data_IF_442851199816
#
_entry.id   IF_442851199816
#
_cell.length_a   1.000
_cell.length_b   1.000
_cell.length_c   1.000
_cell.angle_alpha   90.00
_cell.angle_beta   90.00
_cell.angle_gamma   90.00
#
_symmetry.space_group_name_H-M   'P 1'
#
loop_
_entity.id
_entity.type
_entity.pdbx_description
1 polymer ?
#
# COMPACT_ATOMS: atom_id res chain seq x y z
N UNK A 1 19.80 17.73 -30.37
CA UNK A 1 19.03 18.23 -29.72
C UNK A 1 17.13 18.88 -29.92
N UNK A 2 17.13 19.45 -31.06
CA UNK A 2 15.77 19.72 -31.66
C UNK A 2 15.13 18.56 -31.72
N UNK A 3 15.17 17.41 -32.64
CA UNK A 3 14.53 16.44 -32.36
C UNK A 3 14.12 15.44 -31.12
N UNK A 4 15.24 15.83 -29.84
CA UNK A 4 15.14 15.69 -28.62
C UNK A 4 14.31 16.13 -27.69
N UNK A 5 13.66 17.31 -27.94
CA UNK A 5 13.00 18.45 -27.68
C UNK A 5 11.55 18.08 -27.95
N UNK A 6 11.06 17.47 -29.18
CA UNK A 6 10.08 17.27 -29.83
C UNK A 6 9.46 16.06 -29.25
N UNK A 7 10.43 15.16 -28.92
CA UNK A 7 10.03 13.33 -28.65
C UNK A 7 8.71 13.55 -28.11
N UNK A 8 8.27 14.21 -26.72
CA UNK A 8 6.89 14.19 -26.31
C UNK A 8 5.86 15.10 -26.98
N UNK A 9 6.15 15.74 -27.43
CA UNK A 9 5.20 17.32 -28.09
C UNK A 9 4.24 16.59 -29.50
N UNK A 10 5.85 15.73 -30.20
CA UNK A 10 5.36 15.94 -31.38
C UNK A 10 6.25 14.74 -31.71
N UNK A 11 6.59 13.68 -31.84
CA UNK A 11 6.85 12.55 -31.90
C UNK A 11 7.48 12.30 -33.75
N UNK A 12 6.31 12.84 -34.95
CA UNK A 12 6.28 12.27 -36.04
C UNK A 12 7.93 13.55 -36.34
N UNK A 13 7.84 14.69 -36.08
CA UNK A 13 8.49 15.60 -36.51
C UNK A 13 9.84 15.38 -35.64
N UNK A 14 9.86 14.59 -34.69
CA UNK A 14 11.30 13.96 -33.83
C UNK A 14 12.15 12.92 -35.13
N UNK A 15 11.18 12.12 -35.46
CA UNK A 15 11.57 11.01 -36.32
C UNK A 15 11.89 11.43 -37.01
N UNK A 16 10.97 12.13 -38.54
CA UNK A 16 11.93 13.40 -39.30
C UNK A 16 13.52 13.59 -39.33
N UNK A 17 13.15 14.66 -38.02
CA UNK A 17 14.75 15.17 -37.89
C UNK A 17 15.96 14.36 -37.25
N UNK A 18 15.29 13.33 -37.00
CA UNK A 18 16.24 12.23 -36.89
C UNK A 18 17.06 11.68 -38.19
N UNK A 19 16.05 11.04 -39.03
CA UNK A 19 16.67 10.95 -39.93
C UNK A 19 16.93 11.91 -40.98
N UNK A 20 16.78 13.26 -41.30
CA UNK A 20 17.64 13.97 -41.60
C UNK A 20 19.20 14.35 -41.13
N UNK A 21 19.41 14.01 -39.34
CA UNK A 21 20.37 13.94 -39.09
C UNK A 21 21.49 12.98 -39.01
N UNK A 22 20.80 11.66 -39.14
CA UNK A 22 21.30 10.38 -39.83
C UNK A 22 22.05 10.37 -41.38
N UNK A 23 21.19 10.92 -42.41
CA UNK A 23 21.49 10.97 -43.59
C UNK A 23 22.58 12.32 -43.84
N UNK A 24 22.67 13.46 -42.97
CA UNK A 24 23.74 14.75 -43.34
C UNK A 24 25.14 14.15 -42.71
N UNK A 25 25.30 13.54 -41.36
CA UNK A 25 25.90 13.20 -40.86
C UNK A 25 26.40 11.78 -40.34
N UNK A 26 26.54 10.70 -41.25
CA UNK A 26 26.15 9.13 -40.93
C UNK A 26 27.38 9.11 -39.60
N UNK A 27 28.42 9.50 -39.76
CA UNK A 27 29.27 9.28 -38.94
C UNK A 27 29.40 10.24 -37.32
N UNK A 28 28.71 10.57 -36.87
CA UNK A 28 28.56 12.03 -36.43
C UNK A 28 27.91 11.17 -35.08
N UNK A 29 28.61 11.53 -33.66
CA UNK A 29 27.97 11.46 -32.26
C UNK A 29 26.56 11.66 -32.40
N UNK A 30 26.13 12.83 -33.16
CA UNK A 30 24.92 13.51 -33.39
C UNK A 30 23.58 12.52 -34.34
N UNK A 31 24.29 11.56 -35.43
CA UNK A 31 23.70 11.03 -36.25
C UNK A 31 23.55 9.60 -35.39
N UNK A 32 24.43 9.27 -34.54
CA UNK A 32 24.58 7.88 -33.44
C UNK A 32 22.92 7.98 -32.70
N UNK A 33 23.22 9.64 -31.82
CA UNK A 33 22.19 9.40 -30.68
C UNK A 33 20.81 9.86 -31.71
N UNK A 34 20.74 10.83 -32.93
CA UNK A 34 19.23 10.53 -33.66
C UNK A 34 18.89 9.00 -33.92
N UNK A 35 19.75 8.01 -34.32
CA UNK A 35 19.54 6.89 -34.61
C UNK A 35 18.65 5.92 -33.37
N UNK A 36 19.47 6.28 -32.52
CA UNK A 36 18.46 5.45 -30.95
C UNK A 36 17.13 6.27 -30.56
N UNK A 37 17.59 7.80 -30.57
CA UNK A 37 15.94 8.16 -30.94
C UNK A 37 14.72 8.20 -31.37
N UNK A 38 15.55 7.58 -32.91
CA UNK A 38 14.47 7.27 -33.69
C UNK A 38 14.38 5.98 -33.26
N UNK A 39 14.57 4.88 -33.47
CA UNK A 39 14.43 3.86 -32.94
C UNK A 39 14.00 3.56 -31.90
N UNK A 40 13.54 4.88 -30.91
CA UNK A 40 13.15 4.07 -29.82
C UNK A 40 11.47 4.70 -29.82
N UNK A 41 11.63 5.88 -30.82
CA UNK A 41 10.06 6.85 -31.47
C UNK A 41 9.80 5.39 -32.38
N UNK A 42 10.13 4.80 -33.06
CA UNK A 42 9.50 3.79 -34.41
C UNK A 42 9.55 2.40 -33.43
N UNK A 43 9.57 2.08 -32.36
CA UNK A 43 9.88 0.98 -31.89
C UNK A 43 8.58 0.11 -31.66
N UNK A 44 8.06 -0.82 -32.42
CA UNK A 44 6.84 -1.38 -31.90
C UNK A 44 6.52 -1.66 -30.62
N UNK A 45 5.57 -1.37 -29.61
CA UNK A 45 5.31 -2.04 -28.22
C UNK A 45 3.65 -2.70 -28.55
N UNK A 46 3.57 -3.67 -27.74
CA UNK A 46 2.44 -4.22 -27.31
C UNK A 46 2.20 -4.83 -25.99
N UNK A 47 1.16 -4.53 -25.29
CA UNK A 47 0.55 -5.06 -24.06
C UNK A 47 -0.44 -5.18 -24.19
N UNK A 48 -1.22 -6.56 -23.20
CA UNK A 48 -2.57 -6.92 -23.46
C UNK A 48 -2.86 -7.31 -21.72
N UNK A 49 -4.30 -6.90 -21.49
CA UNK A 49 -4.73 -7.47 -19.80
C UNK A 49 -6.02 -8.10 -20.21
N UNK A 50 -6.56 -8.88 -19.36
CA UNK A 50 -7.72 -9.94 -19.73
C UNK A 50 -8.18 -10.06 -18.27
N UNK A 51 -9.30 -10.73 -17.81
CA UNK A 51 -9.73 -11.34 -16.91
C UNK A 51 -9.01 -12.42 -17.10
N UNK A 52 -8.63 -13.06 -15.37
CA UNK A 52 -7.69 -14.37 -14.96
C UNK A 52 -8.45 -15.26 -16.00
N UNK A 53 -9.85 -15.39 -15.29
CA UNK A 53 -10.83 -16.30 -16.21
C UNK A 53 -11.89 -16.10 -16.34
N UNK A 54 -12.32 -16.48 -17.59
CA UNK A 54 -13.08 -16.43 -18.44
C UNK A 54 -14.44 -16.95 -18.45
N UNK A 55 -15.53 -16.92 -19.01
CA UNK A 55 -16.82 -18.39 -19.28
C UNK A 55 -16.67 -19.14 -20.75
N UNK A 56 -16.53 -20.46 -20.40
CA UNK A 56 -15.55 -20.91 -21.22
C UNK A 56 -16.54 -21.62 -22.31
N UNK A 57 -16.54 -21.63 -23.75
CA UNK A 57 -17.30 -21.44 -24.82
C UNK A 57 -17.96 -20.38 -25.26
N UNK A 58 -17.77 -19.03 -24.83
CA UNK A 58 -18.26 -17.58 -25.05
C UNK A 58 -16.88 -17.12 -25.65
N UNK A 59 -17.23 -15.84 -26.57
CA UNK A 59 -16.37 -14.54 -26.39
C UNK A 59 -16.27 -14.21 -25.52
N UNK A 60 -14.86 -13.29 -25.09
CA UNK A 60 -14.47 -12.98 -23.98
C UNK A 60 -13.38 -11.83 -24.45
N UNK A 61 -13.73 -10.97 -23.62
CA UNK A 61 -12.94 -9.45 -23.49
C UNK A 61 -11.48 -9.20 -23.04
N UNK A 62 -10.46 -8.44 -23.47
CA UNK A 62 -9.38 -8.22 -23.38
C UNK A 62 -9.18 -7.02 -24.01
N UNK A 63 -8.82 -5.77 -23.24
CA UNK A 63 -8.02 -4.96 -23.69
C UNK A 63 -6.35 -4.54 -24.27
N UNK A 64 -6.31 -4.55 -25.68
CA UNK A 64 -4.64 -4.03 -26.60
C UNK A 64 -4.72 -2.87 -25.97
N UNK A 65 -3.18 -2.72 -26.01
CA UNK A 65 -2.28 -1.57 -25.63
C UNK A 65 -1.30 -1.92 -26.98
N UNK A 66 -1.22 -0.85 -27.92
CA UNK A 66 -0.17 -0.70 -29.15
C UNK A 66 0.67 0.58 -29.30
N UNK A 67 1.39 0.35 -30.04
CA UNK A 67 2.54 1.71 -30.85
C UNK A 67 3.14 0.82 -31.82
N UNK A 68 2.72 1.35 -32.90
CA UNK A 68 3.51 1.20 -34.65
C UNK A 68 3.09 -0.45 -34.54
N UNK A 69 1.97 -0.78 -34.66
CA UNK A 69 1.57 -2.02 -35.11
C UNK A 69 0.63 -2.08 -35.91
N UNK A 70 0.14 -2.46 -36.84
CA UNK A 70 -0.57 -2.31 -37.72
C UNK A 70 -1.53 -3.61 -37.87
N UNK A 71 -1.53 -5.08 -37.43
CA UNK A 71 -2.05 -6.15 -37.49
C UNK A 71 -1.33 -6.62 -36.32
N UNK A 72 -1.87 -7.54 -36.01
CA UNK A 72 -1.97 -8.69 -34.75
C UNK A 72 -3.37 -10.03 -35.15
N UNK A 73 -2.20 -11.30 -34.71
CA UNK A 73 -2.73 -12.36 -34.38
C UNK A 73 -2.80 -12.91 -32.93
N UNK A 74 -3.57 -13.44 -32.85
CA UNK A 74 -3.79 -13.79 -31.62
C UNK A 74 -3.91 -15.65 -31.64
N UNK A 75 -3.37 -16.41 -30.53
CA UNK A 75 -3.43 -18.00 -30.58
C UNK A 75 -3.72 -17.86 -28.76
N UNK A 76 -4.61 -19.29 -28.66
CA UNK A 76 -4.33 -20.02 -27.30
C UNK A 76 -4.11 -20.95 -27.25
N UNK A 77 -3.53 -21.38 -26.64
CA UNK A 77 -2.55 -22.84 -26.49
C UNK A 77 -2.62 -23.66 -25.10
N UNK A 78 -3.05 -24.63 -24.96
CA UNK A 78 -3.53 -25.28 -23.52
C UNK A 78 -2.09 -25.46 -22.76
N UNK A 79 -2.35 -25.11 -21.62
CA UNK A 79 -1.47 -25.47 -20.78
C UNK A 79 -1.99 -26.10 -19.27
N UNK A 80 -1.29 -26.59 -18.59
CA UNK A 80 -1.35 -27.86 -17.57
C UNK A 80 -1.78 -26.51 -16.63
N UNK A 81 -2.91 -27.23 -15.43
CA UNK A 81 -2.98 -26.21 -13.92
C UNK A 81 -1.29 -26.19 -13.72
N UNK A 82 -0.43 -27.14 -13.70
CA UNK A 82 0.74 -26.24 -13.30
C UNK A 82 1.60 -25.68 -13.76
N UNK A 83 1.87 -25.48 -15.10
CA UNK A 83 1.86 -24.46 -15.85
C UNK A 83 1.25 -22.95 -15.48
N UNK A 84 0.19 -22.92 -15.33
CA UNK A 84 -0.70 -21.84 -14.49
C UNK A 84 -0.66 -21.63 -13.85
N UNK A 85 -0.55 -22.44 -12.43
CA UNK A 85 0.32 -21.93 -11.54
C UNK A 85 1.35 -21.27 -11.16
N UNK A 86 2.10 -21.79 -12.01
CA UNK A 86 3.65 -21.17 -11.85
C UNK A 86 3.96 -19.95 -13.05
N UNK A 87 2.90 -19.13 -13.59
CA UNK A 87 2.83 -18.35 -14.45
C UNK A 87 3.32 -17.18 -13.91
N UNK A 88 2.86 -16.85 -13.02
CA UNK A 88 3.36 -15.33 -12.33
C UNK A 88 5.27 -15.51 -11.62
N UNK A 89 5.78 -16.74 -11.49
CA UNK A 89 7.23 -16.95 -10.93
C UNK A 89 8.32 -16.68 -12.05
N UNK A 90 8.73 -16.02 -11.76
CA UNK A 90 10.15 -15.54 -12.76
C UNK A 90 11.04 -16.45 -12.50
N UNK A 91 11.56 -17.15 -13.97
CA UNK A 91 12.52 -18.38 -13.58
C UNK A 91 13.65 -17.99 -14.61
N UNK A 92 13.65 -16.74 -15.13
CA UNK A 92 14.85 -16.93 -15.97
C UNK A 92 14.59 -17.61 -17.43
N UNK A 93 13.50 -18.31 -17.63
CA UNK A 93 13.69 -19.10 -18.96
C UNK A 93 12.91 -18.62 -20.12
N UNK A 94 13.53 -18.07 -21.40
CA UNK A 94 12.38 -17.71 -22.06
C UNK A 94 11.31 -18.56 -22.20
N UNK A 95 10.41 -17.49 -23.24
CA UNK A 95 9.17 -18.29 -22.99
C UNK A 95 8.74 -19.58 -23.97
N UNK A 96 9.60 -19.59 -24.98
CA UNK A 96 10.02 -20.32 -25.73
C UNK A 96 10.43 -21.89 -24.96
N UNK A 97 11.20 -21.86 -24.39
CA UNK A 97 11.57 -22.76 -23.00
C UNK A 97 10.52 -23.57 -22.02
N UNK A 98 9.85 -22.44 -21.73
CA UNK A 98 8.86 -22.47 -20.39
C UNK A 98 7.84 -23.33 -21.04
N UNK A 99 6.96 -23.01 -21.96
CA UNK A 99 6.23 -23.35 -22.65
C UNK A 99 6.10 -24.27 -23.79
N UNK A 100 7.19 -24.47 -23.90
CA UNK A 100 7.86 -25.55 -25.28
C UNK A 100 6.49 -27.03 -25.79
N UNK A 101 6.01 -27.29 -24.74
CA UNK A 101 4.67 -28.17 -24.69
C UNK A 101 3.84 -27.88 -25.42
N UNK A 102 3.35 -26.56 -25.06
CA UNK A 102 2.11 -25.71 -25.35
C UNK A 102 2.40 -25.15 -26.88
N UNK A 103 3.44 -24.95 -27.32
CA UNK A 103 3.93 -23.94 -28.42
C UNK A 103 4.27 -25.00 -29.43
N UNK A 104 4.68 -26.46 -29.47
CA UNK A 104 4.38 -27.70 -30.57
C UNK A 104 2.97 -28.33 -30.54
N UNK A 105 2.35 -27.98 -29.49
CA UNK A 105 0.99 -28.32 -29.80
C UNK A 105 0.10 -27.60 -30.43
N UNK A 106 -1.13 -27.90 -31.58
CA UNK A 106 -2.05 -27.31 -31.69
C UNK A 106 -2.77 -26.05 -31.14
N UNK A 107 -2.64 -24.59 -31.60
CA UNK A 107 -3.52 -24.13 -30.88
C UNK A 107 -5.25 -24.49 -30.85
N UNK A 108 -5.41 -23.92 -29.75
CA UNK A 108 -7.35 -24.27 -29.35
C UNK A 108 -7.93 -23.53 -29.71
N UNK A 109 -7.50 -22.10 -30.11
CA UNK A 109 -7.89 -21.63 -30.67
C UNK A 109 -6.58 -20.29 -31.30
N UNK A 110 -7.10 -20.01 -32.80
CA UNK A 110 -6.26 -18.93 -33.21
C UNK A 110 -7.36 -17.71 -34.36
N UNK A 111 -7.11 -16.95 -33.93
CA UNK A 111 -7.70 -15.58 -34.61
C UNK A 111 -6.78 -14.16 -35.07
N UNK A 112 -7.60 -13.36 -35.90
CA UNK A 112 -6.98 -12.21 -36.57
C UNK A 112 -7.83 -11.17 -34.84
N UNK A 113 -6.42 -10.34 -34.87
CA UNK A 113 -7.22 -8.89 -33.58
C UNK A 113 -6.76 -8.06 -34.49
N UNK A 114 -8.21 -6.79 -34.72
CA UNK A 114 -8.25 -5.68 -35.49
C UNK A 114 -7.59 -4.62 -34.98
N UNK A 115 -6.15 -4.09 -35.51
CA UNK A 115 -5.96 -2.96 -34.78
C UNK A 115 -6.81 -1.86 -35.76
N UNK A 116 -7.25 -0.87 -35.08
CA UNK A 116 -7.92 0.46 -35.37
C UNK A 116 -7.11 0.95 -36.38
N UNK A 117 -7.21 1.60 -37.56
CA UNK A 117 -6.45 2.32 -38.28
C UNK A 117 -6.40 3.65 -38.05
N UNK A 118 -5.13 4.25 -37.94
CA UNK A 118 -4.72 5.62 -37.42
C UNK A 118 -3.92 6.23 -37.98
N UNK A 119 -3.51 7.44 -38.38
CA UNK A 119 -2.64 8.11 -38.52
C UNK A 119 -1.49 7.69 -37.83
N UNK A 120 -0.15 7.66 -38.71
CA UNK A 120 1.17 7.18 -37.63
C UNK A 120 1.73 8.21 -36.93
N UNK A 121 1.32 8.17 -35.71
CA UNK A 121 1.29 9.90 -34.83
C UNK A 121 2.50 9.03 -34.03
N UNK A 122 3.18 7.90 -33.55
CA UNK A 122 3.74 7.30 -32.77
C UNK A 122 3.15 7.40 -31.40
N UNK A 123 2.21 7.35 -31.34
CA UNK A 123 1.18 7.25 -29.74
C UNK A 123 0.68 6.35 -29.40
N UNK A 124 0.95 5.87 -28.31
CA UNK A 124 -0.21 4.67 -27.92
C UNK A 124 -1.31 4.64 -28.05
N UNK A 125 -2.35 3.55 -28.48
CA UNK A 125 -3.91 3.18 -28.53
C UNK A 125 -3.79 2.37 -28.09
N UNK A 126 -5.19 2.40 -27.16
CA UNK A 126 -5.64 1.37 -26.50
C UNK A 126 -7.32 1.20 -26.69
N UNK A 127 -7.32 -0.10 -27.00
CA UNK A 127 -8.42 -0.61 -27.64
C UNK A 127 -9.46 -2.09 -27.00
N UNK A 128 -10.63 -2.20 -26.95
CA UNK A 128 -11.20 -3.41 -26.28
C UNK A 128 -11.21 -4.51 -27.40
N UNK A 129 -11.12 -6.01 -27.55
CA UNK A 129 -10.71 -6.73 -28.09
C UNK A 129 -11.53 -8.06 -27.56
N UNK A 130 -12.41 -8.85 -28.98
CA UNK A 130 -13.10 -9.84 -28.79
C UNK A 130 -12.19 -10.79 -28.94
N UNK A 131 -11.87 -12.12 -28.17
CA UNK A 131 -11.29 -13.02 -28.16
C UNK A 131 -11.76 -14.42 -28.58
N UNK A 132 -11.38 -15.44 -29.11
CA UNK A 132 -12.56 -16.67 -30.01
C UNK A 132 -12.51 -17.10 -28.41
N UNK A 133 -14.02 -17.85 -28.61
CA UNK A 133 -14.62 -18.97 -27.27
C UNK A 133 -13.63 -20.33 -27.02
N UNK A 134 -13.00 -19.98 -25.90
CA UNK A 134 -12.01 -21.25 -25.15
C UNK A 134 -12.88 -22.35 -24.70
N UNK A 135 -13.11 -23.22 -24.92
CA UNK A 135 -13.55 -24.62 -24.17
C UNK A 135 -12.57 -24.57 -22.72
N UNK A 136 -13.51 -25.15 -22.03
CA UNK A 136 -12.97 -25.40 -20.35
C UNK A 136 -11.44 -26.03 -20.30
N UNK A 137 -10.83 -25.05 -19.69
CA UNK A 137 -9.59 -25.23 -19.17
C UNK A 137 -8.74 -24.36 -19.39
N UNK A 138 -7.05 -23.89 -18.90
CA UNK A 138 -5.94 -23.05 -19.28
C UNK A 138 -5.50 -22.83 -20.53
N UNK A 139 -5.35 -21.48 -20.59
CA UNK A 139 -4.63 -21.28 -22.06
C UNK A 139 -3.80 -20.46 -21.95
N UNK A 140 -2.21 -20.67 -22.68
CA UNK A 140 -1.26 -19.69 -22.68
C UNK A 140 -1.74 -18.39 -24.03
N UNK A 141 -2.08 -17.35 -23.88
CA UNK A 141 -2.53 -16.62 -24.95
C UNK A 141 -1.19 -15.74 -25.10
N UNK A 142 -0.99 -15.64 -26.68
CA UNK A 142 0.09 -15.13 -27.19
C UNK A 142 -1.05 -13.86 -28.21
N UNK A 143 -0.36 -12.96 -28.20
CA UNK A 143 -0.91 -11.79 -29.27
C UNK A 143 0.93 -11.33 -30.20
N UNK A 144 0.84 -11.42 -31.27
CA UNK A 144 1.85 -10.97 -31.98
C UNK A 144 1.89 -10.21 -33.16
N UNK A 145 2.77 -9.17 -33.52
CA UNK A 145 2.59 -8.53 -35.37
C UNK A 145 3.32 -9.58 -36.31
N UNK A 146 3.42 -10.86 -35.92
CA UNK A 146 3.87 -11.67 -36.76
C UNK A 146 2.66 -13.25 -37.54
N UNK A 147 2.40 -12.77 -38.44
CA UNK A 147 1.38 -13.90 -39.00
C UNK A 147 1.72 -15.54 -38.33
N UNK A 148 3.08 -15.66 -38.11
CA UNK A 148 3.45 -17.06 -37.50
C UNK A 148 4.61 -16.41 -36.48
N UNK A 149 4.81 -17.28 -35.17
CA UNK A 149 5.22 -17.38 -33.92
C UNK A 149 6.88 -17.10 -34.42
N UNK A 150 7.54 -16.24 -34.61
CA UNK A 150 8.85 -16.51 -35.13
C UNK A 150 10.10 -17.39 -33.96
N UNK A 151 10.76 -18.06 -34.19
CA UNK A 151 11.94 -18.78 -33.26
C UNK A 151 12.35 -18.04 -32.90
N UNK A 152 12.57 -18.72 -31.25
CA UNK A 152 13.09 -17.46 -30.70
C UNK A 152 14.73 -17.25 -30.94
N UNK A 153 15.41 -18.14 -31.71
CA UNK A 153 16.24 -17.21 -32.17
C UNK A 153 16.96 -16.49 -33.34
N UNK A 154 15.75 -16.03 -34.38
CA UNK A 154 15.56 -15.77 -35.43
C UNK A 154 13.98 -14.51 -35.35
N UNK A 155 13.98 -13.68 -34.77
CA UNK A 155 12.88 -12.77 -34.48
C UNK A 155 13.25 -11.71 -35.53
N UNK A 156 12.17 -11.59 -36.94
CA UNK A 156 12.41 -10.41 -37.61
C UNK A 156 12.60 -8.81 -36.90
N UNK A 157 13.31 -8.16 -37.71
CA UNK A 157 13.23 -6.91 -37.02
C UNK A 157 11.77 -6.29 -36.85
N UNK A 158 11.13 -5.45 -35.95
CA UNK A 158 10.11 -4.99 -35.48
C UNK A 158 9.25 -6.38 -34.90
N UNK A 159 9.38 -7.34 -34.81
CA UNK A 159 8.56 -8.63 -34.59
C UNK A 159 8.27 -7.96 -33.34
N UNK A 160 6.86 -8.65 -32.27
CA UNK A 160 6.76 -8.01 -31.15
C UNK A 160 5.58 -9.64 -30.69
N UNK A 161 5.88 -9.94 -29.23
CA UNK A 161 5.03 -10.68 -29.09
C UNK A 161 4.64 -10.29 -27.47
N UNK A 162 3.74 -10.58 -27.24
CA UNK A 162 2.81 -10.44 -25.73
C UNK A 162 2.08 -11.49 -25.40
N UNK A 163 2.30 -12.05 -24.18
CA UNK A 163 1.53 -13.54 -23.90
C UNK A 163 1.26 -13.30 -22.39
N UNK A 164 0.32 -13.92 -22.10
CA UNK A 164 -0.55 -13.81 -20.52
C UNK A 164 -1.47 -15.73 -20.63
N UNK A 165 -2.03 -15.85 -19.13
CA UNK A 165 -2.75 -16.79 -19.26
C UNK A 165 -3.86 -16.31 -18.72
N UNK A 166 -5.18 -17.65 -19.58
CA UNK A 166 -6.15 -17.04 -19.19
C UNK A 166 -6.36 -18.31 -18.64
N UNK A 167 -7.30 -18.32 -18.34
CA UNK A 167 -8.35 -19.95 -17.52
C UNK A 167 -9.77 -20.11 -18.40
N UNK A 168 -10.73 -20.73 -18.51
CA UNK A 168 -11.91 -20.79 -18.63
C UNK A 168 -12.40 -21.96 -17.68
N UNK A 169 -13.46 -21.15 -17.25
CA UNK A 169 -14.39 -22.35 -16.15
C UNK A 169 -15.26 -21.59 -15.79
N UNK A 170 -16.33 -22.66 -16.00
CA UNK A 170 -17.69 -22.35 -15.37
C UNK A 170 -17.84 -22.07 -14.00
N UNK A 171 -16.72 -22.83 -13.36
CA UNK A 171 -16.65 -22.58 -11.63
C UNK A 171 -15.99 -21.07 -11.59
N UNK A 172 -16.67 -20.97 -10.70
CA UNK A 172 -16.42 -19.68 -9.28
C UNK A 172 -16.26 -19.96 -7.87
N UNK A 173 -15.44 -19.23 -6.84
CA UNK A 173 -15.82 -19.15 -5.87
C UNK A 173 -15.25 -18.19 -4.93
N UNK A 174 -16.01 -17.66 -3.68
CA UNK A 174 -16.23 -16.71 -3.03
C UNK A 174 -15.56 -17.81 -1.29
N UNK A 175 -14.64 -16.68 -0.85
CA UNK A 175 -13.98 -17.31 0.72
C UNK A 175 -14.37 -16.47 1.54
N UNK A 176 -15.35 -16.74 2.74
CA UNK A 176 -15.57 -16.18 3.65
C UNK A 176 -14.51 -17.15 4.74
N UNK A 177 -14.09 -16.10 5.41
CA UNK A 177 -13.30 -16.37 6.70
C UNK A 177 -14.33 -16.45 7.99
N UNK A 178 -14.18 -16.89 8.64
CA UNK A 178 -15.33 -16.75 9.84
C UNK A 178 -14.32 -16.57 11.02
N UNK A 179 -14.77 -15.36 11.80
CA UNK A 179 -14.37 -14.57 13.20
C UNK A 179 -13.52 -15.43 13.73
N UNK A 180 -14.57 -16.68 14.63
CA UNK A 180 -14.79 -17.86 15.14
C UNK A 180 -14.33 -19.35 14.76
N UNK A 181 -13.21 -19.54 14.71
CA UNK A 181 -12.97 -20.99 14.01
C UNK A 181 -11.34 -21.16 13.28
N UNK A 182 -11.25 -22.51 13.58
CA UNK A 182 -10.26 -23.25 12.74
C UNK A 182 -10.87 -23.30 10.94
N UNK A 183 -11.66 -22.81 10.58
CA UNK A 183 -12.45 -22.95 9.43
C UNK A 183 -12.95 -22.15 8.86
N UNK A 184 -12.83 -22.38 6.82
CA UNK A 184 -13.08 -21.17 6.23
C UNK A 184 -14.65 -21.66 5.57
N UNK A 185 -15.34 -21.04 4.95
CA UNK A 185 -16.49 -21.75 4.04
C UNK A 185 -15.74 -20.80 2.92
N UNK A 186 -15.83 -22.13 1.92
CA UNK A 186 -15.80 -21.71 0.12
C UNK A 186 -16.74 -21.63 -0.25
N UNK A 187 -17.83 -20.78 -0.81
CA UNK A 187 -19.06 -20.58 -1.33
C UNK A 187 -18.73 -20.85 -2.96
N UNK A 188 -19.07 -22.25 -3.24
CA UNK A 188 -18.98 -22.69 -5.11
C UNK A 188 -19.96 -22.21 -6.15
N UNK A 189 -19.88 -21.23 -6.81
CA UNK A 189 -20.84 -21.01 -7.46
C UNK A 189 -20.48 -21.02 -9.10
N UNK A 190 -21.86 -21.00 -10.03
CA UNK A 190 -21.88 -20.99 -11.67
C UNK A 190 -21.10 -19.66 -11.87
N UNK A 191 -20.17 -19.68 -12.76
CA UNK A 191 -19.87 -18.15 -13.01
C UNK A 191 -20.32 -17.15 -13.79
N UNK A 192 -21.42 -17.71 -14.68
CA UNK A 192 -22.56 -16.69 -15.58
C UNK A 192 -23.31 -16.39 -14.46
N UNK A 193 -24.27 -17.02 -13.96
CA UNK A 193 -25.01 -16.93 -13.24
C UNK A 193 -25.16 -16.64 -11.53
N UNK A 194 -23.87 -16.95 -11.16
CA UNK A 194 -23.94 -16.92 -9.46
C UNK A 194 -24.69 -17.52 -8.76
N UNK A 195 -25.33 -18.73 -9.83
CA UNK A 195 -25.96 -19.92 -8.67
C UNK A 195 -25.31 -20.44 -8.07
N UNK A 196 -25.65 -20.94 -6.89
CA UNK A 196 -24.78 -22.25 -6.07
C UNK A 196 -24.58 -23.29 -6.73
N UNK A 197 -23.29 -24.36 -6.54
CA UNK A 197 -23.20 -25.24 -7.16
C UNK A 197 -23.33 -26.41 -6.41
N UNK A 198 -24.14 -27.31 -6.62
CA UNK A 198 -23.75 -28.71 -5.56
C UNK A 198 -23.09 -30.16 -6.17
N UNK A 199 -22.14 -30.59 -4.90
CA UNK A 199 -21.31 -31.71 -5.88
C UNK A 199 -20.26 -31.43 -7.03
N UNK A 200 -19.83 -30.20 -6.27
CA UNK A 200 -18.34 -29.80 -6.85
C UNK A 200 -17.27 -30.23 -5.51
N UNK A 201 -16.09 -30.86 -6.65
CA UNK A 201 -15.18 -31.24 -5.81
C UNK A 201 -14.33 -30.18 -5.38
N UNK A 202 -13.47 -30.23 -3.85
CA UNK A 202 -12.86 -29.12 -3.16
C UNK A 202 -11.34 -29.85 -2.56
N UNK A 203 -10.69 -29.56 -2.84
CA UNK A 203 -9.31 -29.70 -2.04
C UNK A 203 -8.62 -28.88 -1.47
N UNK A 204 -8.28 -28.18 -0.32
CA UNK A 204 -7.30 -27.40 0.42
C UNK A 204 -5.67 -28.06 -0.13
N UNK A 205 -5.29 -26.81 -0.65
CA UNK A 205 -3.80 -26.75 -0.55
C UNK A 205 -3.08 -25.96 0.61
N UNK A 206 -1.84 -26.44 1.18
CA UNK A 206 -2.09 -26.17 2.97
C UNK A 206 -0.43 -26.03 2.87
N UNK A 207 0.36 -24.43 3.03
CA UNK A 207 1.78 -24.90 2.86
C UNK A 207 2.55 -24.43 4.75
N UNK A 208 3.82 -25.16 4.75
CA UNK A 208 4.22 -24.80 5.52
C UNK A 208 5.84 -24.90 5.30
N UNK A 209 6.58 -24.05 5.97
CA UNK A 209 8.19 -24.34 6.03
C UNK A 209 7.96 -25.73 6.87
N UNK A 210 9.00 -26.16 6.37
CA UNK A 210 10.02 -27.54 6.81
C UNK A 210 11.10 -26.84 7.84
N UNK A 211 11.88 -28.26 8.51
CA UNK A 211 12.72 -27.61 9.09
C UNK A 211 14.30 -27.14 8.66
N UNK A 212 14.21 -27.26 7.01
CA UNK A 212 15.06 -26.45 6.64
C UNK A 212 14.89 -25.07 5.95
N UNK A 213 14.07 -24.83 6.17
CA UNK A 213 13.26 -23.36 5.96
C UNK A 213 12.53 -23.25 4.37
N UNK A 214 12.78 -24.73 3.61
CA UNK A 214 12.13 -24.53 2.44
C UNK A 214 10.56 -24.63 2.69
N UNK A 215 9.68 -23.94 1.76
CA UNK A 215 7.99 -24.48 1.90
C UNK A 215 7.89 -25.49 0.99
N UNK A 216 7.01 -25.92 1.40
CA UNK A 216 6.84 -27.47 1.42
C UNK A 216 4.80 -27.39 1.67
N UNK A 217 4.60 -27.94 0.44
CA UNK A 217 2.58 -28.60 0.26
C UNK A 217 1.99 -29.35 0.72
N UNK A 218 0.92 -29.46 1.82
CA UNK A 218 0.28 -30.82 1.82
C UNK A 218 -1.19 -30.69 1.09
N UNK A 219 -1.48 -31.81 0.48
CA UNK A 219 -3.29 -31.67 0.19
C UNK A 219 -4.03 -32.05 2.00
N UNK A 220 -5.04 -31.33 1.10
CA UNK A 220 -5.86 -31.73 2.38
C UNK A 220 -6.82 -32.73 2.00
N UNK A 221 -7.93 -33.06 2.99
CA UNK A 221 -9.26 -33.87 2.35
C UNK A 221 -9.65 -33.60 1.13
N UNK A 222 -10.48 -34.51 -0.11
CA UNK A 222 -11.48 -33.81 -0.88
C UNK A 222 -13.16 -33.63 -0.28
N UNK A 223 -13.35 -32.74 -0.35
CA UNK A 223 -14.86 -32.45 0.00
C UNK A 223 -15.49 -32.14 -1.13
N UNK A 224 -16.86 -32.34 -0.86
CA UNK A 224 -17.94 -31.71 -1.87
C UNK A 224 -18.99 -30.35 -1.15
N UNK A 225 -19.00 -30.03 -2.20
CA UNK A 225 -19.69 -28.41 -2.23
C UNK A 225 -21.67 -29.00 -1.73
N UNK A 226 -22.55 -28.41 -0.83
CA UNK A 226 -23.23 -28.92 -0.41
C UNK A 226 -24.58 -28.80 -1.35
N UNK A 227 -26.05 -28.28 -1.09
CA UNK A 227 -27.23 -28.27 -1.66
C UNK A 227 -27.01 -26.76 -2.04
N UNK A 228 -26.30 -25.84 -0.96
CA UNK A 228 -26.21 -24.16 -0.47
C UNK A 228 -24.70 -23.97 -1.24
N UNK A 229 -24.32 -24.77 -2.08
CA UNK A 229 -22.81 -24.45 -2.90
C UNK A 229 -21.61 -24.30 -1.84
N UNK A 230 -21.73 -24.49 -0.33
CA UNK A 230 -20.77 -24.40 0.61
C UNK A 230 -19.91 -25.79 0.43
N UNK A 231 -18.68 -25.24 1.14
CA UNK A 231 -17.83 -26.30 1.64
C UNK A 231 -16.94 -25.60 2.95
N UNK A 232 -16.81 -26.34 4.03
CA UNK A 232 -16.54 -26.31 4.97
C UNK A 232 -14.81 -26.35 4.82
N UNK A 233 -14.02 -25.79 5.01
CA UNK A 233 -12.26 -25.90 4.98
C UNK A 233 -11.61 -25.75 6.02
N UNK A 234 -10.53 -26.56 6.75
CA UNK A 234 -9.69 -26.46 7.83
C UNK A 234 -8.83 -24.96 7.61
N UNK A 235 -8.68 -24.04 8.41
CA UNK A 235 -7.84 -23.06 7.49
C UNK A 235 -6.15 -23.46 8.23
N UNK A 236 -5.97 -24.46 9.08
CA UNK A 236 -5.00 -24.78 9.96
C UNK A 236 -4.20 -23.78 11.58
N UNK A 237 -4.94 -24.68 12.45
CA UNK A 237 -4.50 -24.01 13.44
C UNK A 237 -2.70 -23.97 13.94
N UNK A 238 -2.17 -23.12 13.86
CA UNK A 238 -1.02 -23.04 14.46
C UNK A 238 -0.24 -21.33 13.94
N UNK A 239 0.69 -21.11 15.35
CA UNK A 239 0.99 -20.09 15.47
C UNK A 239 2.30 -19.99 15.27
N UNK A 240 2.91 -21.14 15.35
CA UNK A 240 4.16 -21.17 14.65
C UNK A 240 4.49 -21.10 12.68
N UNK A 241 5.99 -20.98 12.66
CA UNK A 241 6.01 -21.54 11.41
C UNK A 241 6.05 -22.72 10.74
N UNK A 242 5.86 -23.69 11.84
CA UNK A 242 5.79 -25.06 10.96
C UNK A 242 4.18 -25.86 10.91
N UNK A 243 3.40 -24.31 11.16
CA UNK A 243 2.30 -25.23 10.86
C UNK A 243 1.19 -24.69 9.93
N UNK A 244 0.74 -25.60 8.79
CA UNK A 244 0.47 -25.56 7.75
C UNK A 244 -1.04 -24.61 7.30
N UNK A 245 -0.99 -23.88 7.04
CA UNK A 245 -1.51 -23.20 6.39
C UNK A 245 -2.69 -23.10 4.86
N UNK A 246 -4.10 -23.24 5.07
CA UNK A 246 -4.05 -22.90 3.52
C UNK A 246 -4.15 -21.69 2.95
N UNK A 247 -3.12 -22.12 2.09
CA UNK A 247 -2.60 -21.00 0.96
C UNK A 247 -3.87 -20.83 -0.51
N UNK A 248 -4.04 -22.20 -0.99
CA UNK A 248 -4.96 -22.29 -2.08
C UNK A 248 -6.38 -23.69 -2.14
N UNK A 249 -7.35 -23.09 -2.76
CA UNK A 249 -8.29 -24.35 -3.02
C UNK A 249 -8.04 -25.00 -4.00
N UNK A 250 -8.06 -25.96 -4.65
CA UNK A 250 -8.49 -26.41 -5.87
C UNK A 250 -9.94 -27.15 -5.78
N UNK A 251 -10.56 -26.82 -7.01
CA UNK A 251 -12.02 -26.89 -6.77
C UNK A 251 -11.93 -27.55 -8.62
N UNK A 252 -13.02 -28.55 -8.73
CA UNK A 252 -13.40 -29.36 -9.86
C UNK A 252 -14.87 -30.05 -9.77
N UNK A 253 -15.21 -29.42 -11.21
CA UNK A 253 -16.52 -30.49 -11.50
C UNK A 253 -16.24 -31.72 -12.93
N UNK A 254 -15.82 -32.94 -13.17
CA UNK A 254 -15.67 -33.58 -14.30
C UNK A 254 -14.22 -33.05 -14.58
N UNK A 255 -14.35 -31.90 -15.48
CA UNK A 255 -12.66 -32.00 -16.63
C UNK A 255 -12.61 -30.52 -15.77
N UNK A 256 -13.70 -29.23 -16.04
CA UNK A 256 -13.39 -28.21 -15.13
C UNK A 256 -13.08 -28.16 -13.78
N UNK A 257 -11.63 -27.55 -13.88
CA UNK A 257 -11.03 -26.89 -12.70
C UNK A 257 -10.69 -25.50 -12.39
N UNK A 258 -10.62 -25.07 -11.31
CA UNK A 258 -10.31 -24.28 -10.99
C UNK A 258 -9.49 -24.10 -9.32
N UNK A 259 -8.46 -23.34 -9.95
CA UNK A 259 -7.70 -22.77 -8.11
C UNK A 259 -8.02 -21.53 -7.66
N UNK A 260 -8.36 -21.14 -6.96
CA UNK A 260 -8.69 -20.38 -5.71
C UNK A 260 -7.99 -19.82 -4.84
N UNK A 261 -7.24 -18.39 -4.99
CA UNK A 261 -6.29 -18.26 -3.77
C UNK A 261 -6.88 -18.03 -2.64
N UNK A 262 -6.43 -18.59 -1.70
CA UNK A 262 -7.41 -18.24 -0.15
C UNK A 262 -6.32 -16.61 0.49
N UNK A 263 -7.06 -15.70 0.35
CA UNK A 263 -6.49 -14.37 1.31
C UNK A 263 -5.68 -14.50 2.18
N UNK A 264 -4.66 -14.92 2.30
CA UNK A 264 -3.69 -13.77 3.56
C UNK A 264 -3.59 -12.69 3.59
N UNK A 265 -3.22 -12.46 2.41
CA UNK A 265 -2.14 -10.78 2.22
C UNK A 265 -2.87 -9.91 1.92
N UNK A 266 -4.13 -9.87 1.82
CA UNK A 266 -5.05 -8.68 0.83
C UNK A 266 -5.94 -7.36 1.88
N UNK A 267 -7.12 -8.03 2.94
CA UNK A 267 -7.89 -7.41 3.72
C UNK A 267 -7.73 -8.70 4.69
N UNK A 268 -7.23 -8.66 6.00
CA UNK A 268 -7.58 -8.98 7.17
C UNK A 268 -8.61 -7.29 7.85
N UNK A 269 -9.59 -7.45 7.46
CA UNK A 269 -10.61 -6.27 8.32
C UNK A 269 -9.74 -6.01 9.61
N UNK A 270 -9.22 -5.07 9.73
CA UNK A 270 -9.15 -4.84 11.40
C UNK A 270 -10.61 -4.84 11.85
N UNK A 271 -10.93 -5.94 11.59
CA UNK A 271 -12.19 -6.23 12.78
C UNK A 271 -11.16 -7.06 14.11
N UNK A 272 -10.78 -6.23 14.78
CA UNK A 272 -10.77 -6.14 16.40
C UNK A 272 -11.80 -7.25 16.61
N UNK A 273 -10.78 -8.52 16.26
CA UNK A 273 -11.99 -9.66 16.81
C UNK A 273 -12.57 -9.13 18.23
N UNK A 274 -13.59 -9.33 18.24
CA UNK A 274 -14.55 -9.01 19.81
C UNK A 274 -13.29 -9.51 20.62
N UNK A 275 -12.65 -8.68 21.61
CA UNK A 275 -11.60 -9.56 22.17
C UNK A 275 -12.01 -10.32 23.21
N UNK A 276 -12.12 -11.74 23.07
CA UNK A 276 -12.71 -13.12 23.90
C UNK A 276 -11.81 -12.91 25.10
N UNK A 277 -10.88 -12.22 25.15
CA UNK A 277 -10.54 -12.19 26.65
C UNK A 277 -10.66 -10.44 27.15
N UNK A 278 -10.42 -10.20 28.41
CA UNK A 278 -10.85 -9.02 28.71
C UNK A 278 -8.97 -8.41 28.49
N UNK A 279 -9.45 -6.97 27.97
CA UNK A 279 -8.54 -6.19 27.44
C UNK A 279 -8.29 -5.19 29.13
N UNK A 280 -7.00 -5.40 29.47
CA UNK A 280 -6.95 -4.04 31.12
C UNK A 280 -6.56 -2.90 30.26
N UNK A 281 -6.75 -1.64 30.14
CA UNK A 281 -6.09 -0.43 30.39
C UNK A 281 -6.02 0.63 31.37
N UNK A 282 -4.89 1.24 31.69
CA UNK A 282 -4.90 2.12 32.87
C UNK A 282 -4.28 3.76 31.88
N UNK A 283 -5.58 4.34 31.87
CA UNK A 283 -5.24 6.22 31.61
C UNK A 283 -4.16 6.90 33.09
N UNK A 284 -3.61 7.27 32.51
CA UNK A 284 -2.71 8.19 33.69
C UNK A 284 -2.71 9.79 32.98
N UNK A 285 -2.88 10.49 34.22
CA UNK A 285 -2.70 12.04 33.96
C UNK A 285 -1.99 12.60 34.61
N UNK A 286 -1.13 13.52 34.38
CA UNK A 286 -0.44 14.93 35.54
C UNK A 286 -1.08 16.00 35.43
N UNK A 287 -0.67 16.63 36.79
CA UNK A 287 -1.25 17.78 36.56
C UNK A 287 -0.88 19.04 35.88
N UNK A 288 0.32 18.71 35.61
CA UNK A 288 1.11 19.33 34.44
C UNK A 288 2.32 18.43 33.09
N UNK A 289 2.28 18.70 31.65
CA UNK A 289 3.25 18.15 31.03
C UNK A 289 4.85 18.65 31.22
N UNK A 290 4.83 19.37 31.93
CA UNK A 290 6.44 19.36 32.16
C UNK A 290 6.76 19.89 33.69
N UNK A 291 7.86 19.91 34.48
CA UNK A 291 8.71 19.99 35.87
C UNK A 291 9.97 20.15 35.99
N UNK A 292 10.36 20.62 36.73
CA UNK A 292 11.84 20.55 37.27
C UNK A 292 12.27 19.54 38.18
N UNK A 293 13.73 19.47 37.92
CA UNK A 293 13.82 18.38 39.20
C UNK A 293 13.58 19.04 40.59
N UNK A 294 13.20 17.97 41.42
CA UNK A 294 13.37 18.16 42.77
C UNK A 294 11.35 18.65 42.69
N UNK A 295 10.76 18.92 41.82
CA UNK A 295 9.26 19.29 42.42
C UNK A 295 8.61 18.10 42.25
N UNK A 296 7.38 18.35 43.18
CA UNK A 296 6.37 17.33 43.31
C UNK A 296 5.49 16.69 42.39
N UNK A 297 5.34 15.79 41.59
CA UNK A 297 4.51 15.71 40.61
C UNK A 297 3.28 14.69 41.19
N UNK A 298 2.32 15.12 40.78
CA UNK A 298 0.77 14.92 40.88
C UNK A 298 0.56 13.97 39.76
N UNK A 299 -0.32 13.13 40.15
CA UNK A 299 -1.09 12.28 39.59
C UNK A 299 -2.33 11.45 39.68
N UNK A 300 -3.33 10.60 38.18
CA UNK A 300 -4.09 10.34 38.67
C UNK A 300 -4.29 8.82 37.60
N UNK A 301 -4.29 7.77 37.85
CA UNK A 301 -4.96 6.72 37.33
C UNK A 301 -5.94 6.38 37.21
N UNK A 302 -7.07 5.62 35.94
CA UNK A 302 -7.92 5.13 36.17
C UNK A 302 -7.51 3.48 35.10
N UNK A 303 -8.27 2.74 36.04
CA UNK A 303 -8.06 1.52 35.58
C UNK A 303 -9.18 0.76 34.96
N UNK A 304 -9.26 0.63 33.81
CA UNK A 304 -10.65 -0.24 32.67
C UNK A 304 -10.18 -1.62 32.40
N UNK A 305 -11.06 -1.82 32.05
CA UNK A 305 -11.68 -3.30 31.25
C UNK A 305 -12.44 -3.40 30.50
N UNK A 306 -12.25 -4.02 29.25
CA UNK A 306 -12.63 -4.05 27.74
C UNK A 306 -13.00 -5.43 27.26
N UNK A 307 -14.22 -5.83 27.48
CA UNK A 307 -14.80 -7.22 26.70
C UNK A 307 -15.56 -6.84 25.91
N UNK A 308 -15.75 -7.37 24.48
CA UNK A 308 -17.07 -7.19 23.87
C UNK A 308 -17.19 -6.14 23.25
N UNK A 309 -16.54 -5.23 23.01
CA UNK A 309 -16.64 -3.54 23.11
C UNK A 309 -17.10 -2.85 24.22
N UNK A 310 -17.72 -3.59 25.70
CA UNK A 310 -18.27 -2.89 26.45
C UNK A 310 -16.75 -2.81 27.38
N UNK A 311 -16.72 -1.55 27.98
CA UNK A 311 -15.99 -0.63 28.85
C UNK A 311 -16.72 -0.94 30.22
N UNK A 312 -15.67 -1.57 31.57
CA UNK A 312 -16.17 -1.71 32.75
C UNK A 312 -14.85 -0.56 33.67
N UNK A 313 -15.37 -0.56 34.79
CA UNK A 313 -14.05 -0.38 35.83
C UNK A 313 -13.49 -1.55 36.39
N UNK A 314 -12.37 -1.38 36.80
CA UNK A 314 -11.78 -2.33 37.84
C UNK A 314 -10.98 -1.41 39.17
N UNK A 315 -11.99 -2.16 39.73
CA UNK A 315 -12.13 -1.94 41.45
C UNK A 315 -11.60 -2.87 42.49
N UNK A 316 -11.10 -2.30 43.36
CA UNK A 316 -10.13 -3.20 44.24
C UNK A 316 -8.97 -4.08 43.98
N UNK A 317 -8.31 -3.62 42.81
CA UNK A 317 -7.08 -4.26 42.20
C UNK A 317 -5.83 -3.63 42.75
N UNK A 318 -4.65 -3.92 42.86
CA UNK A 318 -3.00 -3.86 42.70
C UNK A 318 -3.05 -3.60 41.63
N UNK A 319 -2.96 -1.89 42.26
CA UNK A 319 -1.92 -1.16 40.51
C UNK A 319 0.01 -0.97 41.32
N UNK A 320 0.79 -0.96 40.02
CA UNK A 320 2.26 -1.19 40.81
C UNK A 320 2.32 0.42 39.48
N UNK A 321 2.77 1.66 40.15
CA UNK A 321 3.32 2.97 39.54
C UNK A 321 4.58 2.64 39.77
N UNK A 322 5.28 2.66 37.98
CA UNK A 322 7.20 3.32 38.27
C UNK A 322 7.41 4.29 37.66
N UNK A 323 8.25 5.40 38.39
CA UNK A 323 8.95 6.34 37.30
C UNK A 323 10.35 5.67 36.89
N UNK A 324 10.12 5.71 35.73
CA UNK A 324 11.32 5.49 34.32
C UNK A 324 12.02 6.71 34.11
N UNK A 325 13.51 7.00 34.15
CA UNK A 325 14.03 7.69 33.96
C UNK A 325 14.43 8.30 32.11
N UNK A 326 14.69 9.05 31.89
CA UNK A 326 15.20 9.34 30.34
C UNK A 326 15.85 8.01 29.69
N UNK A 327 16.18 7.72 30.06
CA UNK A 327 16.78 5.96 29.77
C UNK A 327 16.23 4.73 30.30
N UNK A 328 14.62 4.85 30.62
CA UNK A 328 13.93 3.82 30.79
C UNK A 328 14.28 2.90 32.17
N UNK A 329 15.54 3.36 33.07
CA UNK A 329 15.57 3.00 34.13
C UNK A 329 14.73 3.13 35.24
N UNK A 330 14.09 2.23 35.87
CA UNK A 330 13.04 2.43 37.02
C UNK A 330 13.52 3.14 38.23
N UNK A 331 13.11 4.53 38.43
CA UNK A 331 13.37 5.34 39.74
C UNK A 331 12.84 4.97 41.00
N UNK A 332 11.54 4.35 40.73
CA UNK A 332 10.54 4.51 41.75
C UNK A 332 9.67 3.61 41.81
N UNK A 333 9.24 2.77 42.26
CA UNK A 333 7.77 2.17 42.10
C UNK A 333 6.91 2.33 43.52
N UNK A 334 6.05 2.38 42.90
CA UNK A 334 4.81 2.91 43.91
C UNK A 334 3.33 1.68 44.21
N UNK A 335 2.87 1.66 44.86
CA UNK A 335 1.90 0.75 45.25
C UNK A 335 0.64 1.17 45.51
N UNK A 336 -0.22 1.23 44.52
CA UNK A 336 -1.90 1.45 44.73
C UNK A 336 -2.92 0.57 44.63
N UNK A 337 -4.07 1.00 45.01
CA UNK A 337 -5.55 -0.17 44.92
C UNK A 337 -6.15 0.51 44.67
N UNK A 338 -7.34 0.27 43.35
CA UNK A 338 -8.15 1.05 42.99
C UNK A 338 -9.40 1.07 43.97
N UNK A 339 -10.04 2.43 43.88
CA UNK A 339 -11.03 2.55 44.41
C UNK A 339 -12.23 2.10 43.74
N UNK A 340 -13.41 2.70 44.27
CA UNK A 340 -15.10 2.08 43.48
C UNK A 340 -15.62 3.16 42.22
N UNK A 341 -14.24 3.71 42.32
CA UNK A 341 -14.43 4.25 40.69
C UNK A 341 -13.39 3.98 39.62
N UNK A 342 -12.72 2.63 39.86
CA UNK A 342 -11.34 2.36 39.36
C UNK A 342 -10.69 2.78 39.38
N UNK A 343 -9.93 4.41 40.11
CA UNK A 343 -8.97 4.79 39.89
C UNK A 343 -8.18 4.88 41.27
N UNK A 344 -6.89 5.35 41.17
CA UNK A 344 -6.17 5.84 42.01
C UNK A 344 -5.07 6.98 41.78
N UNK A 345 -4.84 7.54 43.09
CA UNK A 345 -3.82 8.87 42.58
C UNK A 345 -2.49 8.83 43.90
N UNK A 346 -1.65 9.63 43.39
CA UNK A 346 -0.74 9.80 44.04
C UNK A 346 0.51 11.53 43.73
N UNK A 347 1.24 11.39 44.74
CA UNK A 347 2.56 11.63 44.10
C UNK A 347 4.28 11.65 44.67
N UNK A 348 4.74 11.82 43.88
CA UNK A 348 6.15 11.73 43.52
C UNK A 348 7.19 12.83 44.06
N UNK A 349 8.49 12.55 44.36
CA UNK A 349 8.94 14.08 44.29
C UNK A 349 10.13 13.54 42.78
N UNK A 350 10.47 14.71 41.99
CA UNK A 350 11.43 14.11 41.29
C UNK A 350 12.59 13.89 41.60
N UNK A 351 13.27 13.07 41.21
CA UNK A 351 14.57 13.38 41.54
C UNK A 351 15.71 14.42 41.14
N UNK A 352 16.66 15.06 42.09
CA UNK A 352 17.81 15.97 41.56
C UNK A 352 19.23 14.42 40.66
N UNK A 353 19.30 15.34 39.83
CA UNK A 353 20.95 14.86 39.77
C UNK A 353 20.75 13.92 38.35
N UNK A 354 19.48 13.80 37.88
CA UNK A 354 18.98 12.52 36.88
C UNK A 354 19.65 13.76 35.42
N UNK A 355 19.64 13.11 34.37
CA UNK A 355 19.54 13.62 33.10
C UNK A 355 18.11 14.43 32.74
N UNK A 356 17.80 15.27 32.26
CA UNK A 356 16.68 15.79 32.32
C UNK A 356 16.31 15.90 30.61
N UNK A 357 15.21 15.90 31.41
CA UNK A 357 14.35 15.19 29.53
C UNK A 357 12.57 14.54 29.27
N UNK A 358 12.44 13.28 28.47
CA UNK A 358 11.34 13.11 28.92
C UNK A 358 11.45 11.90 29.96
N UNK A 359 10.77 11.67 31.08
CA UNK A 359 10.41 10.72 31.79
C UNK A 359 9.17 10.17 31.59
N UNK A 360 8.82 8.96 32.01
CA UNK A 360 7.47 7.84 31.86
C UNK A 360 7.30 7.89 33.36
N UNK A 361 5.82 7.55 33.37
CA UNK A 361 4.97 7.07 34.75
C UNK A 361 4.53 5.45 33.67
N UNK A 362 4.49 4.66 34.61
CA UNK A 362 4.14 3.36 33.87
C UNK A 362 3.64 2.60 34.98
N UNK A 363 2.62 1.89 34.22
CA UNK A 363 1.97 0.62 35.28
C UNK A 363 1.79 -0.75 33.83
N UNK A 364 1.56 -1.56 34.63
CA UNK A 364 1.36 -3.32 33.30
C UNK A 364 0.50 -3.00 32.72
N UNK A 365 -0.54 -2.18 32.53
CA UNK A 365 -1.66 -2.09 31.36
C UNK A 365 -1.54 -0.32 30.74
N UNK A 366 -0.91 0.79 31.32
CA UNK A 366 -0.73 1.68 30.35
C UNK A 366 0.88 2.84 31.05
N UNK A 367 1.14 4.11 30.55
CA UNK A 367 1.97 4.68 30.34
C UNK A 367 1.67 5.98 29.87
N UNK A 368 2.41 7.11 30.33
CA UNK A 368 2.18 8.50 30.57
C UNK A 368 3.66 9.04 30.47
N UNK A 369 4.02 9.83 29.30
CA UNK A 369 5.27 10.94 29.36
C UNK A 369 5.01 11.87 29.96
N UNK A 370 6.18 12.51 30.24
CA UNK A 370 5.95 14.12 30.88
C UNK A 370 7.57 14.31 30.63
N UNK A 371 7.40 15.89 30.74
CA UNK A 371 8.97 16.71 30.74
C UNK A 371 9.70 16.68 31.95
N UNK A 372 10.98 16.45 32.23
CA UNK A 372 11.63 17.42 33.43
C UNK A 372 12.87 18.13 32.79
N UNK A 373 13.05 19.47 33.12
CA UNK A 373 13.21 20.56 32.49
C UNK A 373 14.18 21.58 33.44
N UNK A 374 15.00 22.03 33.42
CA UNK A 374 15.32 23.59 33.85
C UNK A 374 14.61 24.71 32.96
N UNK A 375 13.47 24.81 33.07
CA UNK A 375 12.63 26.09 32.48
C UNK A 375 12.50 27.18 33.51
N UNK A 376 12.46 28.23 33.01
CA UNK A 376 11.76 29.21 33.37
C UNK A 376 10.62 29.35 33.09
N UNK A 377 9.53 29.77 34.29
CA UNK A 377 7.83 29.99 34.31
C UNK A 377 7.75 31.20 32.78
N UNK A 378 7.35 31.27 31.94
CA UNK A 378 7.00 32.03 30.69
C UNK A 378 6.54 32.89 31.25
N UNK A 379 6.16 34.56 31.48
CA UNK A 379 5.52 35.58 32.13
C UNK A 379 4.66 36.36 30.86
N UNK A 380 4.69 36.04 29.92
CA UNK A 380 4.03 36.56 28.52
C UNK A 380 3.75 35.48 27.97
N UNK A 381 2.96 35.95 27.10
CA UNK A 381 2.37 34.78 25.97
C UNK A 381 2.61 35.70 24.63
N UNK A 382 2.71 34.96 23.43
CA UNK A 382 2.54 35.33 22.13
C UNK A 382 1.73 35.00 21.00
N UNK A 383 0.96 35.20 20.55
CA UNK A 383 -0.18 35.01 19.85
C UNK A 383 -0.16 35.50 18.64
N UNK A 384 -0.47 34.96 17.18
CA UNK A 384 -0.61 34.90 16.10
C UNK A 384 -1.86 34.92 15.51
N UNK A 385 -2.34 36.49 15.70
CA UNK A 385 -3.72 36.42 14.47
C UNK A 385 -3.99 35.73 13.17
N UNK A 386 -5.24 35.41 13.53
CA UNK A 386 -5.60 34.40 12.03
C UNK A 386 -5.07 35.14 10.59
N UNK A 387 -4.80 34.28 9.73
CA UNK A 387 -4.45 35.24 8.65
C UNK A 387 -5.75 35.38 7.82
N UNK A 388 -5.89 36.40 7.42
CA UNK A 388 -7.47 36.33 6.47
C UNK A 388 -7.32 36.48 5.14
N UNK A 389 -8.00 35.95 4.70
CA UNK A 389 -8.91 35.72 3.62
C UNK A 389 -7.55 34.01 2.78
N UNK A 390 -6.78 33.96 1.62
CA UNK A 390 -6.44 33.20 1.03
C UNK A 390 -5.17 33.70 0.85
N UNK A 391 -3.90 33.67 1.06
CA UNK A 391 -2.80 33.98 0.39
C UNK A 391 -2.62 33.09 -0.66
N UNK A 392 -2.04 34.11 -1.35
CA UNK A 392 -1.55 33.31 -2.82
C UNK A 392 -0.23 33.40 -2.87
N UNK A 393 0.85 32.49 -3.64
CA UNK A 393 2.14 32.42 -3.74
C UNK A 393 2.67 33.40 -4.63
N UNK A 394 3.69 34.15 -4.16
CA UNK A 394 4.19 35.35 -5.00
C UNK A 394 3.59 36.42 -4.17
N UNK A 395 2.62 36.91 -3.82
CA UNK A 395 1.75 37.77 -2.95
C UNK A 395 2.17 38.35 -1.59
N UNK A 396 2.70 39.12 -1.33
CA UNK A 396 2.70 39.82 0.10
C UNK A 396 1.80 39.53 1.30
N UNK A 397 2.46 38.74 2.25
CA UNK A 397 1.55 38.51 3.34
C UNK A 397 1.71 38.95 4.61
N UNK A 398 0.57 39.79 5.52
CA UNK A 398 0.92 40.23 6.13
C UNK A 398 0.32 39.67 7.54
N UNK A 399 1.14 39.61 8.77
CA UNK A 399 0.45 38.34 9.56
C UNK A 399 0.52 39.02 11.22
N UNK A 400 -0.20 39.88 11.74
CA UNK A 400 -0.29 40.27 13.03
C UNK A 400 -0.41 39.73 14.29
N UNK A 401 0.35 39.65 15.65
CA UNK A 401 0.45 39.37 16.31
C UNK A 401 0.28 40.19 17.59
N UNK A 402 0.44 39.50 18.72
CA UNK A 402 0.27 39.81 20.36
C UNK A 402 1.14 39.64 21.32
N UNK A 403 1.90 40.12 21.36
CA UNK A 403 2.56 39.92 23.13
C UNK A 403 2.17 40.21 24.72
N UNK A 404 1.50 39.51 25.16
CA UNK A 404 0.66 40.19 26.70
C UNK A 404 1.58 39.52 28.02
N UNK A 405 1.65 40.22 28.93
CA UNK A 405 2.09 39.45 29.95
C UNK A 405 1.14 38.68 30.69
N UNK A 406 1.03 37.58 31.23
CA UNK A 406 -0.14 36.80 32.21
C UNK A 406 -0.36 37.39 33.16
N UNK A 407 -0.42 38.52 33.55
CA UNK A 407 -0.88 39.33 34.40
C UNK A 407 -2.14 40.33 33.98
N UNK A 408 -2.18 40.11 32.31
CA UNK A 408 -2.90 41.01 31.38
C UNK A 408 -2.52 41.91 30.70
N UNK A 409 -1.18 42.48 31.35
CA UNK A 409 -0.92 43.94 30.62
C UNK A 409 -0.27 44.36 29.30
N UNK A 410 -0.36 44.79 28.35
CA UNK A 410 0.41 44.60 27.20
C UNK A 410 2.18 44.68 27.27
N UNK A 411 2.74 43.82 26.57
CA UNK A 411 4.07 44.23 26.95
C UNK A 411 4.62 44.90 25.55
N UNK A 412 5.19 46.20 26.06
CA UNK A 412 5.21 47.21 25.57
C UNK A 412 6.70 47.79 24.93
N UNK A 413 7.24 47.97 23.29
CA UNK A 413 8.67 47.98 23.54
C UNK A 413 9.92 46.89 23.47
N UNK A 414 9.06 45.36 23.32
CA UNK A 414 9.58 44.21 23.38
C UNK A 414 9.97 43.85 21.65
N UNK A 415 11.01 43.23 21.87
CA UNK A 415 11.93 43.14 20.54
C UNK A 415 10.71 41.65 20.26
N UNK A 416 10.79 41.16 19.09
CA UNK A 416 9.91 39.94 18.73
C UNK A 416 11.33 39.37 17.32
N UNK A 417 11.78 38.36 17.81
CA UNK A 417 12.42 38.05 16.78
C UNK A 417 11.89 36.61 16.36
N UNK A 418 12.07 36.77 14.66
CA UNK A 418 10.44 35.58 14.01
C UNK A 418 11.50 35.32 13.17
N UNK A 419 10.96 33.60 12.66
CA UNK A 419 11.63 32.44 11.30
C UNK A 419 9.96 32.37 11.01
N UNK A 420 10.18 32.52 9.55
CA UNK A 420 9.26 31.74 8.83
C UNK A 420 9.74 31.13 7.63
N UNK A 421 9.00 29.70 7.49
CA UNK A 421 9.45 27.99 7.30
C UNK A 421 8.25 27.94 6.32
N UNK A 422 8.76 27.32 4.74
CA UNK A 422 8.06 26.32 4.20
C UNK A 422 8.23 24.79 4.53
N UNK A 423 7.23 24.30 4.62
CA UNK A 423 7.10 22.82 4.76
C UNK A 423 5.79 22.11 3.73
N UNK A 424 6.54 21.21 2.97
CA UNK A 424 5.70 20.64 2.15
C UNK A 424 4.50 19.52 2.75
N UNK A 425 3.65 19.89 2.84
CA UNK A 425 2.51 19.17 3.19
C UNK A 425 1.84 17.88 2.39
N UNK A 426 2.18 16.98 2.45
CA UNK A 426 1.37 15.73 1.26
C UNK A 426 0.24 15.30 2.24
N UNK A 427 -1.40 15.46 1.49
CA UNK A 427 -2.36 14.93 1.78
C UNK A 427 -2.40 13.87 2.12
N UNK A 428 -1.40 12.35 2.00
CA UNK A 428 -0.95 11.20 2.66
C UNK A 428 -0.62 11.52 3.96
N UNK A 429 0.11 12.17 4.73
CA UNK A 429 0.96 12.44 5.61
C UNK A 429 -0.13 12.13 6.93
N UNK A 430 -1.66 12.42 6.46
CA UNK A 430 -2.62 12.50 7.57
C UNK A 430 -3.48 10.89 7.57
N UNK A 431 -3.15 9.81 7.56
CA UNK A 431 -3.61 8.10 7.92
C UNK A 431 -4.39 7.90 6.74
N UNK A 432 -3.89 7.36 5.56
CA UNK A 432 -3.61 6.14 4.51
C UNK A 432 -2.57 5.07 5.00
N UNK A 433 -2.88 4.77 5.72
CA UNK A 433 -1.88 3.14 5.98
C UNK A 433 -0.97 3.54 6.02
N UNK A 434 -0.15 4.14 6.60
CA UNK A 434 1.56 3.65 7.29
C UNK A 434 2.66 3.39 6.19
N UNK A 435 2.21 4.35 4.94
CA UNK A 435 3.58 4.61 3.66
C UNK A 435 3.31 5.97 3.72
N UNK A 436 4.55 6.53 4.99
CA UNK A 436 5.36 7.78 4.32
C UNK A 436 5.96 7.70 3.31
N UNK A 437 5.15 8.37 2.25
CA UNK A 437 5.95 8.14 0.32
C UNK A 437 7.39 9.49 1.04
N UNK A 438 8.38 8.65 0.90
CA UNK A 438 9.53 8.76 1.18
C UNK A 438 10.00 10.35 0.61
N UNK A 439 10.56 11.32 1.00
CA UNK A 439 11.19 12.40 0.63
C UNK A 439 10.27 13.83 0.94
N UNK A 440 9.46 14.04 2.35
CA UNK A 440 9.49 16.03 2.60
C UNK A 440 10.99 16.20 1.78
N UNK A 441 11.17 17.05 1.16
CA UNK A 441 12.17 18.23 1.37
C UNK A 441 12.02 18.86 1.82
N UNK A 442 13.17 18.82 2.59
CA UNK A 442 13.22 20.03 4.63
C UNK A 442 12.48 21.03 4.14
N UNK A 443 12.05 21.54 5.25
CA UNK A 443 12.06 23.01 5.78
C UNK A 443 13.06 23.81 4.99
N UNK A 444 11.94 24.40 4.43
CA UNK A 444 12.60 25.90 3.51
C UNK A 444 12.49 27.06 4.54
N UNK A 445 13.53 27.60 4.86
CA UNK A 445 13.64 29.27 5.49
C UNK A 445 13.29 30.23 4.14
N UNK A 446 11.85 30.85 4.42
CA UNK A 446 11.17 31.67 3.68
C UNK A 446 11.60 32.97 4.18
N UNK A 447 11.93 33.46 5.63
CA UNK A 447 12.18 35.16 5.73
C UNK A 447 12.39 34.84 7.41
N UNK A 448 13.55 36.05 7.89
CA UNK A 448 13.66 35.94 9.10
C UNK A 448 13.73 37.50 9.30
N UNK A 449 13.35 37.81 11.02
CA UNK A 449 13.94 39.30 11.40
C UNK A 449 13.87 39.26 12.55
N UNK A 450 13.49 40.98 12.97
CA UNK A 450 13.41 41.27 13.72
C UNK A 450 11.99 42.21 14.22
N UNK A 451 11.06 42.94 14.85
CA UNK A 451 10.11 43.44 15.08
C UNK A 451 9.95 44.04 16.26
N UNK A 452 9.17 45.25 16.91
CA UNK A 452 9.07 45.49 17.87
C UNK A 452 7.72 45.90 18.15
N UNK A 453 7.09 45.25 19.61
CA UNK A 453 5.80 45.95 20.14
C UNK A 453 5.35 47.17 20.20
N UNK A 454 4.38 48.07 19.94
CA UNK A 454 3.69 48.99 19.99
C UNK A 454 2.93 48.49 21.20
N UNK A 455 2.70 50.01 22.00
CA UNK A 455 1.91 50.27 23.22
C UNK A 455 0.82 48.78 23.63
N UNK A 456 0.12 48.59 22.58
CA UNK A 456 -1.21 47.46 23.06
C UNK A 456 -0.28 46.31 23.02
N UNK A 457 0.91 46.21 22.97
CA UNK A 457 1.46 45.04 22.42
C UNK A 457 1.40 43.78 21.24
N UNK A 458 1.08 45.02 20.03
CA UNK A 458 1.21 44.20 18.70
C UNK A 458 1.82 44.53 18.11
N UNK A 459 2.18 43.42 16.89
CA UNK A 459 3.22 43.86 16.38
C UNK A 459 2.57 42.98 14.35
N UNK A 460 3.98 43.19 13.93
CA UNK A 460 3.43 42.92 12.32
C UNK A 460 4.54 42.43 11.92
N UNK A 461 4.74 41.38 10.94
CA UNK A 461 5.27 40.93 9.75
C UNK A 461 4.73 40.29 9.04
N UNK A 462 5.81 40.21 7.63
CA UNK A 462 5.31 40.72 6.12
C UNK A 462 6.77 39.64 6.13
N UNK A 463 5.98 39.23 4.75
CA UNK A 463 6.79 38.14 3.63
C UNK A 463 6.14 37.95 2.52
N UNK A 464 7.21 37.54 1.62
CA UNK A 464 6.46 36.77 0.11
C UNK A 464 6.48 35.14 0.52
N UNK A 465 5.58 34.38 -0.04
CA UNK A 465 5.90 32.84 0.04
C UNK A 465 6.37 32.98 -1.16
N UNK A 466 7.35 32.11 -1.47
CA UNK A 466 8.32 31.84 -3.01
C UNK A 466 6.92 30.82 -3.89
#
# INVERSE_FOLDING_TARGET
NQAQARREADPVAAAALARVAEARFPKSRGAARARVLRAEIERPELTFSAAAVVVPGQPWRFEVTTRNVTQLHAWAYRITLREWEKAGEYDGRPLAKRYARALRATPAAAWPVAVPAQPLTYKEQKFAVAGAALPTGYYLVLLSNQAKLPAAAAAPAGAITAFGVVGASELSALQQAHEEGTNSTLLVLHRQSGTPLRKVSAQGIYTYYNRNGAEVQRLGAVMQSSATGQVLLDIGTGSSKQSAQLSQVKIWRGRDTLLVGVNSDGYTPYNRAEASTPTRQTFLFTDRAIYRPGQTLYFKGILTQALHNKASLVTGQPVSVRLLDVNGQVVQTLSFTTSDYGSFNGSLVLPTGLLNGEMTLQTDHGSLSFAVEDYKRPTFQVTLDSVPGRPQLGEPVSLTGRARAYAGQATDGATVSYRITRRELYVLDYGFRGRSIGGGRGSQEIAHGTTTTDAEGRFTLTFTPP
#
